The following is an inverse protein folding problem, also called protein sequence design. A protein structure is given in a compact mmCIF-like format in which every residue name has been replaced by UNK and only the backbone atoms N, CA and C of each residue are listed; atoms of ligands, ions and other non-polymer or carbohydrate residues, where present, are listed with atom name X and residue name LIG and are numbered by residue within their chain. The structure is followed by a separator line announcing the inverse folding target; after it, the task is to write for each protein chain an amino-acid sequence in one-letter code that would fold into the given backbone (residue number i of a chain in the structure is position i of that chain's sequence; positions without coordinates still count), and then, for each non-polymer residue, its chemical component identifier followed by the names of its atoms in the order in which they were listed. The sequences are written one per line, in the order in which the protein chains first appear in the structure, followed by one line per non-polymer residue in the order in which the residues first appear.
data_IF_817362879851
#
_entry.id   IF_817362879851
#
_cell.length_a   1.000
_cell.length_b   1.000
_cell.length_c   1.000
_cell.angle_alpha   90.00
_cell.angle_beta   90.00
_cell.angle_gamma   90.00
#
_symmetry.space_group_name_H-M   'P 1'
#
loop_
_entity.id
_entity.type
_entity.pdbx_description
1 polymer ?
#
# COMPACT_ATOMS: atom_id res chain seq x y z
N UNK A 1 24.27 20.09 -12.00
CA UNK A 1 22.71 19.58 -11.28
C UNK A 1 21.85 18.96 -12.36
N UNK A 2 21.90 17.58 -12.33
CA UNK A 2 21.46 16.72 -13.12
C UNK A 2 19.83 16.21 -12.25
N UNK A 3 18.51 16.62 -12.24
CA UNK A 3 17.73 16.42 -11.77
C UNK A 3 17.56 14.81 -11.60
N UNK A 4 17.61 13.76 -10.81
CA UNK A 4 16.99 12.42 -11.43
C UNK A 4 15.46 13.05 -11.14
N UNK A 5 14.94 13.38 -12.18
CA UNK A 5 13.58 12.89 -12.51
C UNK A 5 13.13 11.56 -12.16
N UNK A 6 12.31 11.07 -11.34
CA UNK A 6 12.00 9.90 -11.27
C UNK A 6 10.40 9.67 -11.74
N UNK A 7 10.91 9.01 -12.97
CA UNK A 7 9.85 9.25 -14.39
C UNK A 7 8.96 7.81 -13.20
N UNK A 8 8.25 8.11 -12.36
CA UNK A 8 7.20 7.12 -11.32
C UNK A 8 6.23 6.91 -12.71
N UNK A 9 6.02 6.24 -13.64
CA UNK A 9 4.67 6.00 -13.68
C UNK A 9 3.27 6.35 -13.04
N UNK A 10 2.35 7.39 -13.13
CA UNK A 10 1.22 7.69 -12.45
C UNK A 10 0.09 7.33 -13.01
N UNK A 11 -0.84 6.59 -12.56
CA UNK A 11 -2.25 5.80 -13.01
C UNK A 11 -3.32 5.52 -12.62
N UNK A 12 -4.55 6.14 -12.97
CA UNK A 12 -5.73 6.22 -11.87
C UNK A 12 -6.87 5.14 -12.49
N UNK A 13 -7.39 4.20 -12.26
CA UNK A 13 -8.19 3.01 -12.24
C UNK A 13 -9.38 3.44 -11.82
N UNK A 14 -10.22 2.64 -12.14
CA UNK A 14 -11.92 2.77 -11.46
C UNK A 14 -12.78 1.16 -11.86
N UNK A 15 -13.45 0.87 -10.95
CA UNK A 15 -14.34 -0.06 -11.16
C UNK A 15 -15.73 0.40 -10.62
N UNK A 16 -16.56 0.51 -11.30
CA UNK A 16 -18.10 0.78 -10.95
C UNK A 16 -18.97 -0.88 -9.97
N UNK A 17 -19.36 0.15 -8.88
CA UNK A 17 -19.52 -1.25 -7.72
C UNK A 17 -20.05 -2.52 -8.46
N UNK A 18 -20.32 -3.30 -7.51
CA UNK A 18 -20.25 -4.37 -8.40
C UNK A 18 -18.90 -5.08 -9.52
N UNK A 19 -18.20 -4.45 -9.60
CA UNK A 19 -17.06 -4.59 -10.81
C UNK A 19 -15.60 -4.99 -10.04
N UNK A 20 -15.05 -5.60 -10.79
CA UNK A 20 -13.45 -5.82 -10.35
C UNK A 20 -12.79 -5.26 -11.00
N UNK A 21 -11.86 -4.51 -9.35
CA UNK A 21 -10.82 -3.41 -10.06
C UNK A 21 -10.13 -4.12 -10.28
N UNK A 22 -9.14 -3.92 -11.49
CA UNK A 22 -7.87 -4.69 -11.46
C UNK A 22 -6.44 -3.53 -11.91
N UNK A 23 -5.58 -3.53 -11.70
CA UNK A 23 -4.52 -2.54 -11.51
C UNK A 23 -3.13 -3.58 -11.55
N UNK A 24 -1.76 -2.93 -12.50
CA UNK A 24 -1.26 -3.88 -12.42
C UNK A 24 0.23 -2.41 -13.02
N UNK A 25 1.29 -3.35 -12.77
CA UNK A 25 2.35 -2.86 -13.40
C UNK A 25 3.17 -3.15 -13.75
N UNK A 26 4.47 -2.95 -14.69
CA UNK A 26 4.86 -3.45 -15.82
C UNK A 26 6.03 -4.87 -15.27
N UNK A 27 6.63 -5.64 -15.55
CA UNK A 27 7.67 -7.02 -14.74
C UNK A 27 8.69 -6.28 -14.23
N UNK A 28 9.07 -6.55 -12.86
CA UNK A 28 9.90 -5.91 -12.25
C UNK A 28 9.71 -4.60 -11.42
N UNK A 29 8.01 -4.40 -11.60
CA UNK A 29 7.54 -3.36 -10.71
C UNK A 29 6.71 -3.47 -9.62
N UNK A 30 6.75 -2.94 -8.69
CA UNK A 30 5.54 -2.95 -7.92
C UNK A 30 4.55 -1.96 -7.63
N UNK A 31 2.98 -2.06 -7.39
CA UNK A 31 2.20 -1.01 -6.76
C UNK A 31 2.40 -0.61 -5.62
N UNK A 32 2.80 0.96 -5.69
CA UNK A 32 2.35 2.07 -4.42
C UNK A 32 1.28 3.13 -4.66
N UNK A 33 0.04 2.79 -3.63
CA UNK A 33 -0.79 3.65 -3.73
C UNK A 33 -0.86 4.56 -2.71
N UNK A 34 -1.47 5.72 -3.58
CA UNK A 34 -1.09 7.05 -3.22
C UNK A 34 -2.41 7.46 -2.59
N UNK A 35 -3.91 7.24 -3.45
CA UNK A 35 -5.04 7.24 -2.65
C UNK A 35 -6.27 6.63 -2.89
N UNK A 36 -7.21 6.35 -2.47
CA UNK A 36 -8.14 5.26 -3.05
C UNK A 36 -9.39 5.93 -2.23
N UNK A 37 -10.70 5.34 -2.79
CA UNK A 37 -12.05 5.70 -2.43
C UNK A 37 -13.01 4.78 -2.93
N UNK A 38 -13.90 4.61 -2.31
CA UNK A 38 -14.86 3.47 -2.71
C UNK A 38 -16.03 4.56 -2.38
N UNK A 39 -17.06 5.13 -3.46
CA UNK A 39 -17.77 6.02 -3.05
C UNK A 39 -18.06 6.68 -4.52
N UNK A 40 -17.64 8.39 -4.42
CA UNK A 40 -18.43 9.11 -5.72
C UNK A 40 -18.11 10.26 -5.61
N UNK A 41 -17.29 10.99 -6.23
CA UNK A 41 -16.40 12.17 -6.45
C UNK A 41 -17.13 12.71 -7.97
N UNK A 42 -17.01 11.82 -8.94
CA UNK A 42 -17.56 12.86 -9.93
C UNK A 42 -19.31 11.83 -10.91
N UNK A 43 -19.94 12.91 -11.22
CA UNK A 43 -21.84 12.28 -11.80
C UNK A 43 -21.40 11.48 -12.60
N UNK A 44 -20.24 11.55 -13.44
CA UNK A 44 -20.13 10.87 -14.64
C UNK A 44 -19.40 9.80 -15.23
N UNK A 45 -18.33 9.32 -14.32
CA UNK A 45 -18.14 7.72 -13.77
C UNK A 45 -19.15 7.25 -13.56
N UNK A 46 -18.64 6.01 -14.29
CA UNK A 46 -20.23 4.71 -14.07
C UNK A 46 -21.90 5.19 -14.05
N UNK A 47 -22.02 6.11 -14.93
CA UNK A 47 -23.48 6.68 -15.05
C UNK A 47 -23.41 6.46 -16.38
N UNK A 48 -23.95 5.36 -16.93
CA UNK A 48 -24.56 5.54 -18.48
C UNK A 48 -25.86 5.37 -18.61
N UNK A 49 -26.54 5.72 -17.36
CA UNK A 49 -28.15 6.41 -17.49
C UNK A 49 -28.19 7.74 -17.33
N UNK A 50 -27.50 8.03 -17.22
CA UNK A 50 -27.11 9.86 -16.82
C UNK A 50 -27.83 10.62 -15.44
N UNK A 51 -27.70 9.61 -14.39
CA UNK A 51 -28.96 9.99 -13.16
C UNK A 51 -27.85 11.18 -12.75
N UNK A 52 -28.25 12.21 -12.21
CA UNK A 52 -27.93 13.48 -11.70
C UNK A 52 -28.05 13.65 -10.01
N UNK A 53 -29.37 12.44 -9.49
CA UNK A 53 -29.75 12.69 -8.07
C UNK A 53 -28.44 12.37 -7.28
N UNK A 54 -27.48 11.38 -7.57
CA UNK A 54 -26.32 11.35 -6.62
C UNK A 54 -25.22 11.80 -6.36
N UNK A 55 -25.46 11.86 -4.85
CA UNK A 55 -24.14 12.22 -4.27
C UNK A 55 -22.53 12.32 -4.98
N UNK A 56 -22.11 13.66 -5.00
CA UNK A 56 -20.84 13.75 -5.66
C UNK A 56 -19.47 13.89 -4.40
N UNK A 57 -19.84 14.31 -3.02
CA UNK A 57 -19.56 14.01 -1.76
C UNK A 57 -19.28 12.65 -1.20
N UNK A 58 -19.06 11.46 -1.80
CA UNK A 58 -19.04 10.24 -1.14
C UNK A 58 -17.98 9.69 -0.84
N UNK A 59 -17.27 9.06 0.32
CA UNK A 59 -16.02 8.93 0.50
C UNK A 59 -16.32 8.02 1.82
N UNK A 60 -15.56 7.02 1.45
CA UNK A 60 -14.78 5.85 2.62
C UNK A 60 -13.53 5.79 3.27
N UNK A 61 -13.42 5.63 4.45
CA UNK A 61 -12.72 6.10 4.73
C UNK A 61 -11.84 4.78 4.66
N UNK A 62 -12.22 4.05 4.97
CA UNK A 62 -11.66 2.50 5.01
C UNK A 62 -11.01 2.24 3.80
N UNK A 63 -11.14 2.94 2.47
CA UNK A 63 -10.92 2.59 1.00
C UNK A 63 -9.37 2.40 0.65
N UNK A 64 -8.40 3.47 1.48
CA UNK A 64 -7.23 3.10 1.40
C UNK A 64 -6.73 2.14 1.90
N UNK A 65 -6.87 1.98 3.54
CA UNK A 65 -6.48 0.78 4.11
C UNK A 65 -6.95 -0.73 3.44
N UNK A 66 -8.01 -0.90 2.83
CA UNK A 66 -8.68 -1.93 2.54
C UNK A 66 -7.59 -2.35 1.33
N UNK A 67 -7.46 -1.17 0.66
CA UNK A 67 -6.91 -1.06 -1.04
C UNK A 67 -5.29 -1.85 -0.92
N UNK A 68 -4.79 -0.70 -0.03
CA UNK A 68 -3.28 -0.71 0.38
C UNK A 68 -2.98 -2.53 0.91
N UNK A 69 -3.88 -2.63 1.73
CA UNK A 69 -3.37 -3.95 2.55
C UNK A 69 -3.56 -5.53 1.59
N UNK A 70 -4.38 -5.25 0.53
CA UNK A 70 -4.84 -6.28 -1.31
C UNK A 70 -3.98 -5.96 -1.82
N UNK A 71 -3.20 -4.63 -2.62
CA UNK A 71 -2.68 -4.26 -3.59
C UNK A 71 -1.18 -4.08 -3.63
N UNK A 72 -0.51 -3.00 -2.51
CA UNK A 72 0.10 -2.54 -2.14
C UNK A 72 1.09 -3.80 -2.34
N UNK A 73 2.48 -3.37 -2.79
CA UNK A 73 3.98 -4.45 -3.23
C UNK A 73 3.72 -5.24 -3.94
N UNK A 74 2.63 -5.75 -4.50
CA UNK A 74 2.28 -6.73 -5.35
C UNK A 74 2.15 -5.95 -6.70
N UNK A 75 2.62 -6.85 -7.65
CA UNK A 75 2.74 -6.51 -9.07
C UNK A 75 1.45 -5.82 -10.09
N UNK A 76 0.73 -7.03 -9.66
CA UNK A 76 -0.56 -6.94 -10.21
C UNK A 76 -1.67 -7.42 -9.29
N UNK A 77 -2.80 -6.13 -9.04
CA UNK A 77 -3.82 -6.49 -8.09
C UNK A 77 -5.02 -6.84 -8.50
N UNK A 78 -5.94 -7.35 -8.43
CA UNK A 78 -7.75 -7.22 -8.43
C UNK A 78 -8.41 -7.56 -6.95
N UNK A 79 -9.18 -6.76 -6.94
CA UNK A 79 -10.63 -6.47 -5.89
C UNK A 79 -11.78 -6.26 -6.52
N UNK A 80 -12.81 -6.80 -5.78
CA UNK A 80 -14.13 -6.37 -6.18
C UNK A 80 -14.55 -4.77 -5.08
N UNK A 81 -14.78 -4.41 -6.43
CA UNK A 81 -15.65 -2.65 -5.71
C UNK A 81 -17.60 -3.25 -5.03
N UNK A 82 -17.33 -3.58 -3.69
CA UNK A 82 -18.42 -3.87 -3.22
C UNK A 82 -18.30 -3.70 -1.59
N UNK A 83 -19.87 -2.86 -1.42
CA UNK A 83 -20.35 -2.44 -0.20
C UNK A 83 -20.00 -3.68 1.05
N UNK A 84 -19.84 -4.74 0.79
CA UNK A 84 -19.51 -6.08 1.59
C UNK A 84 -17.63 -5.63 2.12
N UNK A 85 -17.39 -4.63 1.18
CA UNK A 85 -15.37 -4.83 1.43
C UNK A 85 -15.25 -3.56 1.87
N UNK A 86 -15.56 -2.53 1.74
CA UNK A 86 -15.48 -0.71 1.73
C UNK A 86 -16.68 -0.56 2.90
N UNK A 87 -18.13 -0.85 2.80
CA UNK A 87 -18.83 -0.37 3.89
C UNK A 87 -19.62 0.39 2.47
N UNK A 88 -21.02 0.85 3.34
CA UNK A 88 -21.99 2.01 2.40
C UNK A 88 -21.32 3.30 2.36
N UNK A 89 -20.90 4.26 2.35
CA UNK A 89 -20.44 6.02 2.68
C UNK A 89 -21.61 6.50 2.29
N UNK A 90 -22.24 6.23 1.03
CA UNK A 90 -23.42 7.01 0.78
C UNK A 90 -24.54 6.51 -0.15
N UNK A 91 -25.63 5.75 1.03
CA UNK A 91 -27.04 4.96 0.65
C UNK A 91 -27.42 4.86 -0.60
N UNK A 92 -28.47 4.62 -1.37
CA UNK A 92 -29.22 5.32 -2.73
C UNK A 92 -28.05 5.95 -3.55
N UNK A 93 -26.84 6.05 -3.47
CA UNK A 93 -25.69 6.39 -4.33
C UNK A 93 -24.78 5.38 -5.01
N UNK A 94 -24.94 5.12 -6.22
CA UNK A 94 -24.45 3.92 -7.10
C UNK A 94 -22.54 4.32 -6.76
N UNK A 95 -21.70 3.35 -6.40
CA UNK A 95 -20.48 3.90 -6.06
C UNK A 95 -19.63 3.22 -7.27
N UNK A 96 -18.16 4.01 -7.23
CA UNK A 96 -17.29 3.05 -7.70
C UNK A 96 -16.08 3.47 -7.11
N UNK A 97 -14.98 2.39 -7.33
CA UNK A 97 -13.70 2.53 -6.27
C UNK A 97 -12.88 2.56 -7.47
N UNK A 98 -12.16 3.96 -6.77
CA UNK A 98 -11.32 4.71 -7.32
C UNK A 98 -9.59 4.18 -7.18
N UNK A 99 -8.81 4.11 -7.75
CA UNK A 99 -7.46 4.24 -7.08
C UNK A 99 -6.47 4.54 -8.02
N UNK A 100 -6.01 5.97 -7.16
CA UNK A 100 -4.29 6.60 -7.70
C UNK A 100 -3.09 5.65 -6.98
N UNK A 101 -1.98 5.14 -7.95
CA UNK A 101 -1.29 4.92 -7.59
C UNK A 101 0.12 4.87 -8.68
N UNK A 102 1.25 4.64 -8.39
CA UNK A 102 2.51 4.99 -9.22
C UNK A 102 3.03 2.93 -9.14
N UNK A 103 3.98 2.81 -10.12
CA UNK A 103 4.28 1.47 -10.63
C UNK A 103 5.47 1.78 -9.95
N UNK A 104 6.69 1.10 -8.94
CA UNK A 104 7.95 1.61 -8.44
C UNK A 104 8.74 -0.06 -8.96
N UNK A 105 10.10 0.47 -9.08
CA UNK A 105 10.98 -0.46 -9.39
C UNK A 105 10.79 -1.72 -7.85
N UNK A 106 10.42 -2.35 -8.01
CA UNK A 106 10.39 -3.51 -7.23
C UNK A 106 11.39 -4.06 -6.90
N UNK A 107 11.52 -3.61 -5.33
CA UNK A 107 12.61 -4.06 -4.65
C UNK A 107 12.91 -5.97 -4.79
N UNK A 108 13.12 -6.33 -5.46
CA UNK A 108 13.65 -7.62 -4.98
C UNK A 108 15.00 -7.96 -4.00
N UNK A 109 14.31 -8.84 -3.07
CA UNK A 109 15.14 -8.67 -1.75
C UNK A 109 16.73 -9.32 -2.65
N UNK A 110 17.49 -8.98 -3.07
CA UNK A 110 18.69 -9.58 -3.37
C UNK A 110 19.37 -7.86 -3.34
N UNK A 111 20.08 -8.05 -2.07
CA UNK A 111 21.27 -7.42 -1.77
C UNK A 111 21.35 -6.52 -0.62
N UNK A 112 20.07 -6.45 0.21
CA UNK A 112 19.99 -6.25 1.46
C UNK A 112 20.21 -7.14 2.17
N UNK A 113 21.69 -7.41 2.81
CA UNK A 113 21.36 -8.58 3.68
C UNK A 113 19.98 -8.52 4.81
N UNK A 114 19.43 -9.60 4.34
CA UNK A 114 18.57 -8.93 5.73
C UNK A 114 19.22 -10.21 7.08
N UNK A 115 19.86 -9.31 7.99
CA UNK A 115 20.10 -9.86 8.84
C UNK A 115 18.20 -10.37 9.87
N UNK A 116 18.51 -11.81 9.22
CA UNK A 116 17.03 -12.01 10.25
C UNK A 116 17.52 -12.03 12.10
N UNK A 117 17.13 -10.79 12.14
CA UNK A 117 17.11 -10.88 13.72
C UNK A 117 16.33 -11.73 14.33
N UNK A 118 16.73 -12.89 14.88
CA UNK A 118 16.15 -13.91 15.21
C UNK A 118 16.24 -13.13 16.81
N UNK A 119 15.05 -13.18 17.75
CA UNK A 119 14.56 -12.44 19.01
C UNK A 119 15.65 -13.24 19.87
N UNK A 120 15.76 -14.68 19.85
CA UNK A 120 16.63 -15.84 20.59
C UNK A 120 18.02 -15.26 20.64
N UNK A 121 18.79 -14.29 20.03
CA UNK A 121 20.27 -14.04 20.37
C UNK A 121 20.10 -12.32 20.79
N UNK A 122 19.02 -12.04 21.30
CA UNK A 122 19.45 -10.72 22.19
C UNK A 122 19.66 -11.16 23.47
N UNK A 123 20.66 -10.64 24.20
CA UNK A 123 21.23 -10.52 25.22
C UNK A 123 20.96 -9.51 26.18
N UNK A 124 20.26 -8.95 27.40
CA UNK A 124 20.25 -8.21 28.20
C UNK A 124 21.36 -8.28 29.26
N UNK A 125 21.76 -7.15 29.70
CA UNK A 125 22.89 -6.97 30.43
C UNK A 125 22.70 -5.21 31.14
N UNK A 126 21.80 -5.24 31.87
CA UNK A 126 21.37 -4.20 32.32
C UNK A 126 19.95 -3.33 31.77
N UNK A 127 20.13 -2.38 31.45
CA UNK A 127 18.79 -1.76 30.24
C UNK A 127 19.55 -1.35 28.96
N UNK A 128 20.25 -2.17 28.71
CA UNK A 128 20.87 -2.38 27.65
C UNK A 128 20.90 -3.74 26.63
N UNK A 129 20.06 -3.76 25.62
CA UNK A 129 19.88 -4.66 24.40
C UNK A 129 21.58 -4.55 23.53
N UNK A 130 21.74 -6.14 23.52
CA UNK A 130 22.95 -6.46 22.70
C UNK A 130 22.69 -7.77 22.09
N UNK A 131 23.46 -7.90 20.87
CA UNK A 131 22.60 -8.74 19.92
C UNK A 131 24.32 -9.03 19.02
N UNK A 132 24.65 -10.66 19.39
CA UNK A 132 25.40 -11.29 19.21
C UNK A 132 25.32 -11.96 17.54
N UNK A 133 26.33 -10.86 16.96
CA UNK A 133 26.61 -11.85 15.58
C UNK A 133 27.66 -12.39 15.33
N UNK A 134 27.81 -13.39 15.28
CA UNK A 134 28.64 -14.56 15.08
C UNK A 134 29.00 -14.26 13.12
N UNK A 135 30.14 -13.31 13.20
CA UNK A 135 30.91 -13.14 11.65
C UNK A 135 32.37 -13.59 12.01
N UNK A 136 33.03 -14.71 11.49
CA UNK A 136 34.03 -14.92 11.29
C UNK A 136 35.15 -14.71 12.49
N UNK A 137 34.70 -15.63 13.21
CA UNK A 137 35.27 -15.64 14.45
C UNK A 137 35.96 -14.53 15.70
N UNK A 138 35.56 -13.58 15.05
CA UNK A 138 35.73 -12.23 16.29
C UNK A 138 34.53 -11.70 16.65
N UNK A 139 34.34 -11.14 18.52
CA UNK A 139 33.08 -10.94 18.57
C UNK A 139 32.95 -9.14 18.79
N UNK A 140 31.82 -9.16 17.60
CA UNK A 140 32.18 -7.30 17.33
C UNK A 140 30.72 -7.13 18.25
N UNK A 141 30.70 -6.40 19.12
CA UNK A 141 29.64 -5.63 20.20
C UNK A 141 28.83 -4.67 19.60
N UNK A 142 27.65 -4.69 18.83
CA UNK A 142 27.45 -3.60 17.95
C UNK A 142 26.40 -3.20 18.70
N UNK A 143 26.61 -1.70 19.40
CA UNK A 143 25.65 -0.73 19.99
C UNK A 143 24.93 -0.58 19.54
N UNK A 144 23.10 -0.44 19.79
CA UNK A 144 22.18 0.07 19.29
C UNK A 144 22.07 1.08 20.33
N UNK A 145 22.34 2.39 19.65
CA UNK A 145 22.01 3.60 20.78
C UNK A 145 20.55 3.62 19.94
N UNK A 146 19.55 3.69 20.84
CA UNK A 146 18.19 3.83 20.34
C UNK A 146 17.30 3.83 21.78
N UNK A 147 16.70 4.93 22.50
CA UNK A 147 15.82 4.63 23.79
C UNK A 147 14.64 3.75 23.34
N UNK A 148 14.50 2.72 23.64
CA UNK A 148 13.21 2.21 24.12
C UNK A 148 12.77 2.85 25.09
N UNK A 149 11.83 3.44 25.13
CA UNK A 149 10.51 3.45 25.70
C UNK A 149 9.72 2.65 25.61
N UNK A 150 9.09 1.81 27.19
CA UNK A 150 8.62 0.43 27.26
C UNK A 150 7.02 1.41 27.57
#
# INVERSE_FOLDING_TARGET
ITELVQNYRYETAYACEGKTLKIGCQEGEVIKLIRANYGRFSITICNDHGNTDWSVNCMSQKSLRVLHARCSQYQNCSILASTSLFGDPCPGTLKYLEAHYQCLPGYSTTSLVVYSFNFRNLSFFGNRCFISKYLNQSFLFIFIFGDIAI
#
